data_IF_371660396809
#
_entry.id   IF_371660396809
#
_cell.length_a   1.000
_cell.length_b   1.000
_cell.length_c   1.000
_cell.angle_alpha   90.00
_cell.angle_beta   90.00
_cell.angle_gamma   90.00
#
_symmetry.space_group_name_H-M   'P 1'
#
loop_
_entity.id
_entity.type
_entity.pdbx_description
1 polymer ?
#
# COMPACT_ATOMS: atom_id res chain seq x y z
N UNK A 1 -1.03 19.78 -1.39
CA UNK A 1 -1.37 18.99 -2.65
C UNK A 1 0.37 19.28 -3.39
N UNK A 2 0.37 20.59 -4.00
CA UNK A 2 1.68 20.90 -4.83
C UNK A 2 3.02 20.46 -3.50
N UNK A 3 2.95 21.45 -2.50
CA UNK A 3 3.94 21.12 -1.41
C UNK A 3 4.57 19.66 -0.92
N UNK A 4 3.27 18.55 -0.86
CA UNK A 4 3.56 17.25 -0.94
C UNK A 4 4.56 16.72 -2.02
N UNK A 5 3.74 16.96 -2.72
CA UNK A 5 4.82 16.82 -4.41
C UNK A 5 5.97 17.05 -4.31
N UNK A 6 6.70 18.59 -3.95
CA UNK A 6 7.84 18.68 -3.90
C UNK A 6 8.49 17.94 -2.93
N UNK A 7 7.67 17.72 -1.51
CA UNK A 7 8.61 17.12 -0.67
C UNK A 7 9.13 15.30 -0.78
N UNK A 8 8.16 15.11 -1.81
CA UNK A 8 8.06 13.81 -2.30
C UNK A 8 9.31 13.77 -3.08
N UNK A 9 10.03 14.39 -4.04
CA UNK A 9 11.24 14.47 -4.60
C UNK A 9 11.77 15.03 -3.78
N UNK A 10 12.44 15.59 -2.57
CA UNK A 10 13.09 16.00 -1.67
C UNK A 10 13.47 14.51 -1.05
N UNK A 11 12.58 14.12 -0.54
CA UNK A 11 12.75 12.94 0.65
C UNK A 11 13.49 11.22 -0.18
N UNK A 12 13.54 11.38 -1.77
CA UNK A 12 14.22 10.69 -2.42
C UNK A 12 15.33 10.82 -1.66
N UNK A 13 16.07 11.73 -1.27
CA UNK A 13 17.58 11.82 -0.59
C UNK A 13 17.55 12.86 0.75
N UNK A 14 16.72 13.26 1.38
CA UNK A 14 16.51 13.69 2.27
C UNK A 14 15.95 13.16 3.63
N UNK A 15 16.23 12.07 4.77
CA UNK A 15 15.31 11.75 5.44
C UNK A 15 14.23 12.73 6.35
N UNK A 16 15.00 13.83 6.59
CA UNK A 16 13.74 15.47 7.12
C UNK A 16 12.83 15.51 6.35
N UNK A 17 13.17 15.67 5.34
CA UNK A 17 11.78 15.32 3.99
C UNK A 17 10.64 14.11 4.36
N UNK A 18 11.20 13.11 4.33
CA UNK A 18 10.65 11.84 4.66
C UNK A 18 9.69 11.64 6.24
N UNK A 19 10.66 11.84 6.63
CA UNK A 19 9.54 12.04 7.94
C UNK A 19 8.84 13.12 8.26
N UNK A 20 8.83 14.59 7.56
CA UNK A 20 7.59 15.06 7.55
C UNK A 20 6.75 14.24 6.76
N UNK A 21 6.83 14.25 5.66
CA UNK A 21 5.98 13.33 4.99
C UNK A 21 5.14 12.27 5.36
N UNK A 22 5.43 11.74 6.75
CA UNK A 22 5.04 10.35 7.41
C UNK A 22 4.34 10.90 8.45
N UNK A 23 5.02 12.18 9.56
CA UNK A 23 4.43 12.63 10.89
C UNK A 23 4.07 13.72 10.92
N UNK A 24 3.72 14.60 9.47
CA UNK A 24 2.89 15.62 9.52
C UNK A 24 1.64 15.78 8.22
N UNK A 25 2.22 15.27 6.84
CA UNK A 25 1.18 15.17 5.86
C UNK A 25 0.32 13.96 5.72
N UNK A 26 0.70 13.01 6.70
CA UNK A 26 -0.14 11.54 6.81
C UNK A 26 -1.37 12.24 7.66
N UNK A 27 -1.52 13.11 8.50
CA UNK A 27 -2.31 13.34 9.40
C UNK A 27 -3.23 15.00 9.05
N UNK A 28 -2.72 15.13 7.41
CA UNK A 28 -3.68 16.36 6.83
C UNK A 28 -5.26 15.56 6.47
N UNK A 29 -6.15 16.64 6.97
CA UNK A 29 -7.63 16.61 6.85
C UNK A 29 -8.10 16.13 5.29
N UNK A 30 -7.71 16.46 4.75
CA UNK A 30 -7.57 16.61 2.91
C UNK A 30 -7.09 15.49 2.45
N UNK A 31 -8.32 14.37 2.08
CA UNK A 31 -8.23 13.29 0.99
C UNK A 31 -7.10 13.34 -0.16
N UNK A 32 -7.19 14.66 -0.67
CA UNK A 32 -6.37 14.66 -1.85
C UNK A 32 -5.06 14.85 -1.45
N UNK A 33 -4.51 15.36 -0.47
CA UNK A 33 -2.99 15.45 0.42
C UNK A 33 -2.74 13.77 0.33
N UNK A 34 -3.43 12.98 0.90
CA UNK A 34 -3.43 11.73 1.37
C UNK A 34 -3.07 10.95 -0.16
N UNK A 35 -3.96 11.10 -0.98
CA UNK A 35 -3.11 10.83 -2.53
C UNK A 35 -1.91 11.39 -2.79
N UNK A 36 -1.31 12.56 -2.76
CA UNK A 36 -0.30 13.36 -2.89
C UNK A 36 1.01 12.20 -2.02
N UNK A 37 0.59 12.17 -0.65
CA UNK A 37 1.07 11.12 0.20
C UNK A 37 1.58 9.86 -0.08
N UNK A 38 0.87 8.86 -0.92
CA UNK A 38 1.05 7.99 -1.44
C UNK A 38 1.45 7.96 -3.01
N UNK A 39 1.68 9.04 -3.63
CA UNK A 39 2.22 9.41 -4.83
C UNK A 39 3.91 9.66 -4.41
N UNK A 40 3.81 10.42 -3.53
CA UNK A 40 5.15 10.87 -2.67
C UNK A 40 6.45 9.72 -2.52
N UNK A 41 5.08 8.68 -1.71
CA UNK A 41 6.02 7.42 -1.02
C UNK A 41 6.67 6.29 -2.43
N UNK A 42 5.91 6.19 -3.59
CA UNK A 42 6.11 5.74 -4.35
C UNK A 42 6.93 6.11 -5.38
N UNK A 43 7.03 8.02 -5.54
CA UNK A 43 8.38 8.28 -6.10
C UNK A 43 9.94 7.97 -5.30
N UNK A 44 9.60 8.09 -4.12
CA UNK A 44 10.72 7.68 -2.85
C UNK A 44 11.43 6.34 -3.63
N UNK A 45 10.46 5.18 -3.43
CA UNK A 45 10.54 3.60 -3.53
C UNK A 45 11.46 3.74 -4.91
N UNK A 46 10.41 3.91 -6.22
CA UNK A 46 11.07 4.37 -7.26
C UNK A 46 12.81 5.09 -7.44
N UNK A 47 12.70 5.70 -7.10
CA UNK A 47 14.16 5.93 -7.04
C UNK A 47 14.87 5.57 -6.41
N UNK A 48 15.26 5.39 -5.16
CA UNK A 48 16.14 4.46 -3.98
C UNK A 48 15.88 2.92 -4.60
N UNK A 49 14.88 2.23 -5.18
CA UNK A 49 15.16 1.10 -5.60
C UNK A 49 13.72 0.71 -4.63
N UNK A 50 12.86 -0.59 -5.60
CA UNK A 50 11.98 -1.30 -4.74
C UNK A 50 12.72 -2.05 -3.95
N UNK A 51 12.99 -2.80 -4.13
CA UNK A 51 14.07 -4.14 -3.50
C UNK A 51 14.60 -3.02 -1.91
N UNK A 52 15.77 -1.93 -2.57
CA UNK A 52 16.44 -1.64 -1.64
C UNK A 52 15.62 -0.71 -0.56
N UNK A 53 14.11 -0.42 -1.02
CA UNK A 53 13.03 0.29 -0.10
C UNK A 53 12.39 -0.65 0.49
N UNK A 54 12.48 -2.00 0.62
CA UNK A 54 11.80 -2.94 1.45
C UNK A 54 11.87 -2.60 2.91
N UNK A 55 12.76 -2.31 3.96
CA UNK A 55 12.89 -1.97 4.93
C UNK A 55 11.97 -0.87 5.09
N UNK A 56 11.79 0.07 4.61
CA UNK A 56 11.07 1.44 4.90
C UNK A 56 9.74 1.27 4.30
N UNK A 57 9.55 0.45 3.20
CA UNK A 57 7.72 -0.61 3.12
C UNK A 57 7.37 -0.81 4.03
N UNK A 58 8.13 -1.75 4.68
CA UNK A 58 8.09 -2.73 5.96
C UNK A 58 7.76 -1.91 7.30
N UNK A 59 8.51 -0.66 7.41
CA UNK A 59 8.67 0.26 8.46
C UNK A 59 6.75 1.28 8.67
N UNK A 60 6.84 1.75 7.27
CA UNK A 60 5.76 2.23 6.95
C UNK A 60 3.93 1.67 7.35
N UNK A 61 4.38 0.03 6.52
CA UNK A 61 3.49 -0.89 7.03
C UNK A 61 3.20 -0.90 8.08
N UNK A 62 3.94 -1.31 9.24
CA UNK A 62 3.39 -1.45 10.57
C UNK A 62 3.54 0.05 11.69
N UNK A 63 2.92 1.17 10.66
CA UNK A 63 2.82 2.31 11.77
C UNK A 63 1.44 2.71 11.93
N UNK A 64 1.40 2.98 13.42
CA UNK A 64 -0.04 3.32 13.96
C UNK A 64 -0.87 4.24 12.93
N UNK A 65 -0.60 4.22 12.60
CA UNK A 65 -1.38 5.90 11.71
C UNK A 65 -1.72 5.02 10.42
N UNK A 66 -3.05 4.97 9.85
CA UNK A 66 -3.71 4.36 9.08
C UNK A 66 -3.03 4.91 7.72
N UNK A 67 -3.71 6.36 7.57
CA UNK A 67 -3.08 6.74 6.40
C UNK A 67 -1.39 6.78 6.33
N UNK A 68 -0.47 6.68 7.11
CA UNK A 68 1.21 6.00 6.83
C UNK A 68 0.97 4.73 6.11
N UNK A 69 0.24 3.61 6.29
CA UNK A 69 0.25 2.58 5.84
C UNK A 69 -0.23 2.39 4.32
N UNK A 70 -1.93 3.19 4.33
CA UNK A 70 -2.17 3.43 3.16
C UNK A 70 -1.29 4.11 2.40
N UNK A 71 -0.52 4.97 2.58
CA UNK A 71 0.60 5.87 0.86
C UNK A 71 1.04 4.40 0.69
N UNK A 72 1.60 3.61 1.75
CA UNK A 72 2.41 2.47 0.88
C UNK A 72 1.56 1.57 0.21
N UNK A 73 0.19 1.24 0.56
CA UNK A 73 -0.42 0.27 0.26
C UNK A 73 -1.15 0.69 -1.38
N UNK A 74 -1.08 1.99 -1.28
CA UNK A 74 -1.97 2.69 -2.74
C UNK A 74 -1.02 3.03 -3.41
N UNK A 75 0.08 3.98 -3.09
CA UNK A 75 0.95 4.51 -3.70
C UNK A 75 1.89 3.52 -4.87
N UNK A 76 2.21 2.25 -4.57
CA UNK A 76 2.46 1.21 -4.94
C UNK A 76 1.52 0.35 -5.82
N UNK A 77 0.47 0.59 -5.95
CA UNK A 77 -0.88 0.23 -6.99
C UNK A 77 -0.04 0.51 -8.07
N UNK A 78 -0.19 -0.45 -9.31
CA UNK A 78 -0.34 -2.06 -9.41
C UNK A 78 1.22 -2.21 -8.54
N UNK A 79 1.02 -3.22 -7.56
CA UNK A 79 2.46 -3.65 -7.12
C UNK A 79 3.47 -4.55 -8.10
N UNK A 80 2.67 -5.22 -8.47
CA UNK A 80 3.22 -5.97 -9.67
C UNK A 80 3.28 -5.62 -10.93
N UNK A 81 3.33 -4.10 -11.12
CA UNK A 81 4.22 -3.80 -12.23
C UNK A 81 5.56 -2.99 -12.27
N UNK A 82 5.45 -2.69 -10.65
CA UNK A 82 7.25 -2.06 -10.19
C UNK A 82 8.01 -3.47 -9.89
N UNK A 83 9.22 -2.46 -10.02
CA UNK A 83 10.53 -3.93 -10.18
C UNK A 83 10.61 -4.26 -8.79
N UNK A 84 10.86 -5.53 -8.53
CA UNK A 84 11.56 -6.49 -7.64
C UNK A 84 9.73 -7.35 -7.49
N UNK A 85 8.94 -6.16 -7.34
CA UNK A 85 7.68 -7.02 -7.28
C UNK A 85 6.78 -8.02 -8.19
N UNK A 86 7.48 -7.00 -9.09
CA UNK A 86 7.22 -8.06 -10.33
C UNK A 86 7.58 -9.33 -10.50
N UNK A 87 8.58 -9.77 -10.17
CA UNK A 87 9.38 -11.10 -10.39
C UNK A 87 8.89 -11.54 -8.79
N UNK A 88 8.41 -11.09 -7.63
CA UNK A 88 8.18 -11.56 -6.67
C UNK A 88 6.82 -11.18 -5.96
N UNK A 89 5.46 -11.65 -6.81
CA UNK A 89 4.66 -10.88 -6.61
C UNK A 89 3.76 -11.73 -5.13
N UNK A 90 4.31 -12.94 -4.48
CA UNK A 90 3.55 -13.22 -3.33
C UNK A 90 4.11 -12.48 -2.49
N UNK A 91 5.64 -11.93 -2.70
CA UNK A 91 6.19 -10.53 -1.38
C UNK A 91 5.00 -9.42 -1.27
N UNK A 92 4.60 -9.28 -2.68
CA UNK A 92 3.46 -7.69 -2.36
C UNK A 92 2.32 -8.49 -1.43
N UNK A 93 1.74 -9.44 -1.74
CA UNK A 93 0.29 -10.10 -1.37
C UNK A 93 0.71 -10.15 -0.08
N UNK A 94 1.61 -10.84 0.24
CA UNK A 94 1.76 -11.19 2.18
C UNK A 94 1.73 -9.65 2.74
N UNK A 95 2.61 -8.65 2.19
CA UNK A 95 2.79 -7.19 2.82
C UNK A 95 1.21 -6.77 2.58
N UNK A 96 0.60 -6.41 1.63
CA UNK A 96 -0.51 -5.96 1.61
C UNK A 96 -1.88 -6.53 2.50
N UNK A 97 -2.04 -8.04 2.54
CA UNK A 97 -2.28 -8.88 2.92
C UNK A 97 -2.56 -9.30 4.49
N UNK A 98 -1.33 -8.28 5.27
CA UNK A 98 -1.37 -8.54 6.81
C UNK A 98 -2.55 -7.10 6.97
N UNK A 99 -2.80 -6.43 6.50
CA UNK A 99 -3.94 -5.20 6.47
C UNK A 99 -5.43 -5.69 5.86
N UNK A 100 -5.64 -6.63 5.74
CA UNK A 100 -7.10 -6.95 5.51
C UNK A 100 -8.09 -6.71 6.71
N UNK A 101 -7.60 -6.97 7.96
CA UNK A 101 -8.65 -6.59 8.76
C UNK A 101 -8.30 -5.38 9.50
N UNK A 102 -8.05 -4.33 8.94
CA UNK A 102 -7.22 -3.34 10.02
C UNK A 102 -8.49 -2.34 10.27
N UNK A 103 -9.20 -2.06 11.25
CA UNK A 103 -10.20 -1.31 11.77
C UNK A 103 -10.40 -0.27 10.72
N UNK A 104 -9.66 0.75 10.48
CA UNK A 104 -9.67 1.90 9.09
C UNK A 104 -10.54 1.28 8.03
N UNK A 105 -11.37 1.52 7.59
CA UNK A 105 -12.11 1.14 6.24
C UNK A 105 -12.03 1.64 5.04
N UNK A 106 -11.42 3.07 4.74
CA UNK A 106 -10.22 3.67 3.85
C UNK A 106 -8.83 2.53 3.82
N UNK A 107 -8.77 2.60 4.60
CA UNK A 107 -6.82 1.42 4.39
C UNK A 107 -7.82 0.04 4.02
N UNK A 108 -8.48 -0.59 4.48
CA UNK A 108 -9.26 -1.98 4.20
C UNK A 108 -9.79 -1.54 2.10
N UNK A 109 -10.14 -0.40 1.89
CA UNK A 109 -10.71 -0.42 0.94
C UNK A 109 -9.10 -0.32 -0.26
N UNK A 110 -8.02 0.50 0.22
CA UNK A 110 -6.72 0.00 -0.97
C UNK A 110 -6.39 -1.11 -0.96
N UNK A 111 -6.39 -1.56 0.33
CA UNK A 111 -5.74 -3.05 0.52
C UNK A 111 -6.33 -3.82 -0.81
N UNK A 112 -7.96 -3.81 -0.56
CA UNK A 112 -8.76 -4.86 -1.49
C UNK A 112 -8.49 -4.61 -3.12
N UNK A 113 -8.50 -3.24 -3.21
CA UNK A 113 -8.27 -2.79 -4.47
C UNK A 113 -7.01 -3.41 -5.12
N UNK A 114 -5.85 -3.20 -4.31
CA UNK A 114 -4.16 -3.67 -4.10
C UNK A 114 -4.25 -5.43 -4.96
N UNK A 115 -4.93 -5.94 -3.99
CA UNK A 115 -5.24 -7.45 -4.27
C UNK A 115 -5.88 -7.74 -5.25
N UNK A 116 -7.03 -6.99 -5.73
CA UNK A 116 -7.61 -7.40 -6.78
C UNK A 116 -6.84 -7.04 -8.18
N UNK A 117 -6.09 -5.66 -8.50
CA UNK A 117 -4.81 -5.35 -9.18
C UNK A 117 -4.22 -6.16 -9.05
N UNK A 118 -3.62 -6.74 -8.77
CA UNK A 118 -2.80 -8.15 -8.71
C UNK A 118 -3.71 -9.24 -8.84
N UNK A 119 -4.74 -10.08 -8.61
CA UNK A 119 -5.41 -10.62 -9.21
C UNK A 119 -5.97 -10.37 -10.71
N UNK A 120 -5.90 -9.50 -11.33
CA UNK A 120 -5.99 -9.88 -13.18
C UNK A 120 -4.78 -10.40 -13.83
N UNK A 121 -3.68 -10.43 -13.44
CA UNK A 121 -2.41 -11.41 -13.47
C UNK A 121 -1.80 -12.51 -12.82
N UNK A 122 -2.37 -12.64 -11.45
CA UNK A 122 -2.15 -13.23 -10.46
C UNK A 122 -3.10 -14.04 -9.77
N UNK A 123 -4.46 -14.36 -10.30
CA UNK A 123 -5.61 -14.90 -9.96
C UNK A 123 -5.10 -16.41 -8.99
N UNK A 124 -4.53 -17.02 -9.34
CA UNK A 124 -4.09 -18.29 -8.61
C UNK A 124 -3.28 -17.60 -7.35
N UNK A 125 -2.58 -17.05 -6.91
CA UNK A 125 -2.30 -16.18 -5.96
C UNK A 125 -2.94 -15.65 -4.98
N UNK A 126 -3.61 -14.44 -5.60
CA UNK A 126 -4.83 -14.29 -5.28
C UNK A 126 -5.79 -15.51 -4.39
N UNK A 127 -5.87 -16.40 -4.93
CA UNK A 127 -7.01 -16.97 -4.45
C UNK A 127 -6.21 -18.00 -3.54
N UNK A 128 -4.71 -18.40 -3.62
CA UNK A 128 -4.72 -18.89 -2.21
C UNK A 128 -4.21 -17.90 -0.98
N UNK A 129 -4.46 -16.98 -1.28
CA UNK A 129 -3.99 -16.25 -0.06
C UNK A 129 -5.06 -15.69 0.05
N UNK A 130 -6.73 -15.52 -0.09
CA UNK A 130 -7.72 -15.36 0.47
C UNK A 130 -8.65 -16.54 0.76
N UNK A 131 -8.27 -17.98 0.47
CA UNK A 131 -9.38 -18.86 0.96
C UNK A 131 -8.24 -19.37 2.38
N UNK A 132 -7.47 -18.22 2.87
CA UNK A 132 -6.93 -18.84 3.97
C UNK A 132 -7.21 -17.76 5.27
N UNK A 133 -8.48 -17.06 4.22
CA UNK A 133 -9.18 -15.86 5.31
C UNK A 133 -10.48 -16.28 6.22
N UNK A 134 -10.66 -15.66 7.50
CA UNK A 134 -11.65 -16.24 8.35
C UNK A 134 -12.59 -14.83 8.06
N UNK A 135 -13.58 -15.67 6.69
CA UNK A 135 -14.67 -14.38 6.58
C UNK A 135 -15.57 -14.99 7.48
N UNK A 136 -15.44 -15.16 8.79
CA UNK A 136 -16.58 -14.26 9.70
C UNK A 136 -15.86 -13.41 9.96
N UNK A 137 -15.31 -12.80 10.34
CA UNK A 137 -14.63 -11.59 10.27
C UNK A 137 -15.40 -10.46 9.82
N UNK A 138 -16.32 -9.29 9.74
CA UNK A 138 -16.51 -8.34 8.47
C UNK A 138 -15.45 -7.87 8.46
N UNK A 139 -14.65 -7.48 8.93
CA UNK A 139 -13.91 -6.67 8.33
C UNK A 139 -12.81 -7.24 7.23
N UNK A 140 -12.49 -8.39 7.70
CA UNK A 140 -11.94 -9.21 6.57
C UNK A 140 -12.86 -9.62 5.18
N UNK A 141 -14.57 -9.85 5.72
CA UNK A 141 -15.25 -10.40 4.57
C UNK A 141 -15.04 -8.96 3.72
N UNK A 142 -15.25 -7.55 4.24
CA UNK A 142 -15.24 -6.56 3.32
C UNK A 142 -14.43 -6.39 2.44
N UNK A 143 -12.48 -6.70 3.23
CA UNK A 143 -11.92 -6.64 2.02
C UNK A 143 -11.96 -7.75 1.34
N UNK A 144 -12.16 -8.78 1.62
CA UNK A 144 -12.43 -10.35 0.60
C UNK A 144 -13.25 -10.00 -0.52
N UNK A 145 -14.62 -9.16 0.14
CA UNK A 145 -15.71 -8.60 -1.71
C UNK A 145 -14.67 -8.01 -2.60
N UNK A 146 -13.69 -7.23 -2.44
CA UNK A 146 -12.62 -6.34 -2.87
C UNK A 146 -12.00 -7.00 -3.81
N UNK A 147 -10.96 -8.05 -2.81
CA UNK A 147 -9.70 -8.63 -3.78
C UNK A 147 -10.50 -9.87 -4.55
N UNK A 148 -11.16 -10.84 -4.47
CA UNK A 148 -11.73 -12.04 -4.75
C UNK A 148 -12.87 -11.51 -6.32
N UNK A 149 -13.32 -10.28 -6.14
CA UNK A 149 -13.88 -9.85 -7.07
C UNK A 149 -13.86 -10.37 -8.95
N UNK A 150 -12.57 -10.70 -8.87
CA UNK A 150 -12.39 -11.14 -10.16
C UNK A 150 -11.81 -12.67 -10.13
N UNK A 151 -11.94 -13.34 -9.49
CA UNK A 151 -11.96 -14.63 -9.11
C UNK A 151 -13.55 -15.07 -8.99
N UNK A 152 -13.18 -15.84 -10.06
CA UNK A 152 -14.10 -17.18 -10.79
C UNK A 152 -14.01 -17.98 -10.17
#
# INVERSE_FOLDING_TARGET
MLATTLLGRLATENNNALCFLKETVSIDKNWRVQEMLAMAFDEVCKYRGYEASLPLIEEWLNDDNPNVIRAVTEGLRIWTTRPFFKENPSIAIALIGKHKAHESKYLRKSVGNALRDISKEHAELIRDEVQRWELSNPRILFTYKLAAKLLN
#
